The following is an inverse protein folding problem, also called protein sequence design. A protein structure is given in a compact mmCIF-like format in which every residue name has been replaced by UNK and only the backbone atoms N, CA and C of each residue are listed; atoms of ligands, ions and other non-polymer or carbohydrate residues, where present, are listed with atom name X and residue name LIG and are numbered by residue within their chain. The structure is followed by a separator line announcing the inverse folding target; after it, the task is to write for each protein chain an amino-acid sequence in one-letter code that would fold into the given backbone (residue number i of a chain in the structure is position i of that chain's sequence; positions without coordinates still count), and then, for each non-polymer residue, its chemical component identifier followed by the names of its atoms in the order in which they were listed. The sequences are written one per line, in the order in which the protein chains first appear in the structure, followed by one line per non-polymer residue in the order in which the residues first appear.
data_IF_423454249690
#
_entry.id   IF_423454249690
#
_cell.length_a   1.000
_cell.length_b   1.000
_cell.length_c   1.000
_cell.angle_alpha   90.00
_cell.angle_beta   90.00
_cell.angle_gamma   90.00
#
_symmetry.space_group_name_H-M   'P 1'
#
loop_
_entity.id
_entity.type
_entity.pdbx_description
1 polymer ?
#
# COMPACT_ATOMS: atom_id res chain seq x y z
N UNK A 1 -13.09 9.39 -10.16
CA UNK A 1 -12.45 9.94 -9.44
C UNK A 1 -12.94 9.44 -8.14
N UNK A 2 -13.97 9.36 -7.73
CA UNK A 2 -14.28 8.28 -6.42
C UNK A 2 -13.03 7.00 -5.95
N UNK A 3 -12.85 6.47 -6.99
CA UNK A 3 -12.09 5.02 -6.70
C UNK A 3 -10.64 5.82 -6.49
N UNK A 4 -10.13 6.78 -7.10
CA UNK A 4 -8.70 7.43 -6.19
C UNK A 4 -8.76 7.88 -5.22
N UNK A 5 -10.03 8.98 -4.65
CA UNK A 5 -10.22 9.54 -3.65
C UNK A 5 -10.31 8.71 -2.61
N UNK A 6 -10.93 7.05 -2.70
CA UNK A 6 -11.08 6.05 -2.06
C UNK A 6 -9.83 5.57 -1.53
N UNK A 7 -9.24 5.15 -2.40
CA UNK A 7 -7.58 4.75 -2.33
C UNK A 7 -6.40 6.05 -1.59
N UNK A 8 -6.97 6.94 -1.85
CA UNK A 8 -5.96 7.77 -1.24
C UNK A 8 -6.58 8.32 0.14
N UNK A 9 -7.82 8.32 0.55
CA UNK A 9 -8.02 8.76 2.14
C UNK A 9 -7.57 7.29 2.81
N UNK A 10 -8.02 6.21 2.28
CA UNK A 10 -8.03 4.77 3.02
C UNK A 10 -6.02 4.91 3.46
N UNK A 11 -5.42 5.04 2.05
CA UNK A 11 -4.12 5.13 2.29
C UNK A 11 -3.59 5.97 3.45
N UNK A 12 -4.33 6.95 2.98
CA UNK A 12 -3.48 8.48 4.27
C UNK A 12 -3.93 7.79 5.49
N UNK A 13 -5.06 6.97 5.85
CA UNK A 13 -5.28 6.73 7.51
C UNK A 13 -4.56 5.43 7.52
N UNK A 14 -3.89 4.31 7.08
CA UNK A 14 -2.85 3.61 7.10
C UNK A 14 -1.34 4.76 7.24
N UNK A 15 -0.95 5.75 6.68
CA UNK A 15 -0.05 6.51 6.45
C UNK A 15 -0.07 7.25 8.16
N UNK A 16 -1.02 7.72 8.74
CA UNK A 16 -0.88 8.32 9.60
C UNK A 16 -0.57 7.04 10.98
N UNK A 17 -1.82 6.11 10.58
CA UNK A 17 -0.90 4.85 11.64
C UNK A 17 0.57 4.48 11.69
N UNK A 18 1.31 5.21 10.77
CA UNK A 18 2.40 4.62 11.02
C UNK A 18 3.75 5.57 10.99
N UNK A 19 3.26 6.25 10.55
CA UNK A 19 3.48 8.21 11.22
C UNK A 19 3.36 8.05 13.00
N UNK A 20 2.51 7.60 13.80
CA UNK A 20 2.04 7.59 14.93
C UNK A 20 3.07 6.28 15.49
N UNK A 21 3.19 4.92 14.95
CA UNK A 21 3.42 4.20 15.66
C UNK A 21 5.14 4.28 15.56
N UNK A 22 5.94 4.93 14.19
CA UNK A 22 7.34 5.20 14.56
C UNK A 22 7.68 5.92 15.54
N UNK A 23 6.71 7.41 16.03
CA UNK A 23 7.15 8.27 16.72
C UNK A 23 6.83 7.79 18.06
N UNK A 24 5.84 6.72 18.40
CA UNK A 24 5.73 6.17 19.66
C UNK A 24 6.46 5.33 19.39
N UNK A 25 7.21 4.47 18.63
CA UNK A 25 8.46 3.38 18.82
C UNK A 25 7.93 2.06 19.17
N UNK A 26 6.99 2.20 18.06
CA UNK A 26 5.45 0.65 18.42
C UNK A 26 5.62 0.12 16.79
N UNK A 27 5.35 -1.24 17.40
CA UNK A 27 4.89 -2.32 16.45
C UNK A 27 3.45 -2.06 15.86
N UNK A 28 3.27 -1.13 15.57
CA UNK A 28 1.78 -1.29 14.42
C UNK A 28 1.54 -2.56 14.10
N UNK A 29 0.42 -2.33 13.01
CA UNK A 29 -0.22 -3.64 12.17
C UNK A 29 1.09 -3.74 11.18
N UNK A 30 1.93 -4.92 11.03
CA UNK A 30 2.93 -5.47 10.20
C UNK A 30 2.73 -6.71 9.48
N UNK A 31 3.29 -7.09 8.57
CA UNK A 31 2.99 -8.26 7.89
C UNK A 31 4.03 -9.34 8.43
N UNK A 32 4.89 -8.87 9.64
CA UNK A 32 5.46 -9.76 10.66
C UNK A 32 4.68 -10.99 11.40
N UNK A 33 5.85 -11.90 11.72
CA UNK A 33 5.25 -12.47 13.01
C UNK A 33 4.70 -11.53 14.20
N UNK A 34 3.83 -12.32 14.83
CA UNK A 34 3.14 -11.80 16.02
C UNK A 34 4.78 -11.56 16.94
N UNK A 35 4.87 -10.46 17.12
CA UNK A 35 5.81 -10.21 18.25
C UNK A 35 5.88 -9.91 19.78
N UNK A 36 5.82 -10.68 20.76
CA UNK A 36 5.42 -11.05 22.46
C UNK A 36 5.93 -9.48 22.85
N UNK A 37 5.25 -9.34 23.83
CA UNK A 37 6.55 -7.91 24.75
C UNK A 37 7.82 -8.27 24.75
N UNK A 38 8.14 -9.74 24.99
CA UNK A 38 9.90 -10.23 25.33
C UNK A 38 10.95 -10.03 24.21
N UNK A 39 10.13 -10.57 23.21
CA UNK A 39 10.18 -10.38 21.55
C UNK A 39 10.59 -8.84 21.16
N UNK A 40 9.99 -8.16 22.13
CA UNK A 40 10.51 -6.57 21.63
C UNK A 40 11.74 -6.02 22.08
N UNK A 41 12.22 -6.65 22.93
CA UNK A 41 13.72 -6.58 24.00
C UNK A 41 15.17 -6.24 22.70
N UNK A 42 14.24 -7.80 21.64
CA UNK A 42 15.40 -8.15 20.91
C UNK A 42 15.65 -7.08 19.16
N UNK A 43 14.96 -6.10 19.45
CA UNK A 43 14.73 -4.95 18.68
C UNK A 43 15.74 -3.79 19.38
N UNK A 44 17.13 -3.71 18.16
CA UNK A 44 17.80 -1.97 18.60
C UNK A 44 16.74 -1.07 19.00
N UNK A 45 17.53 -0.25 19.30
CA UNK A 45 17.22 1.41 19.90
C UNK A 45 16.58 1.70 17.89
N UNK A 46 15.65 2.43 17.46
CA UNK A 46 15.29 2.62 16.59
C UNK A 46 14.85 2.30 15.28
N UNK A 47 14.92 0.60 15.33
CA UNK A 47 14.36 -0.60 14.58
C UNK A 47 13.14 -0.16 14.27
N UNK A 48 12.52 -0.69 15.23
CA UNK A 48 10.78 -0.08 15.15
C UNK A 48 10.42 0.72 14.29
N UNK A 49 11.00 2.16 14.83
CA UNK A 49 11.09 3.54 14.03
C UNK A 49 11.15 3.16 12.79
N UNK A 50 11.83 2.82 12.49
CA UNK A 50 12.63 2.75 11.22
C UNK A 50 11.54 1.91 9.90
N UNK A 51 11.43 1.09 10.71
CA UNK A 51 10.50 -0.18 10.10
C UNK A 51 8.91 0.66 9.90
N UNK A 52 8.53 1.42 10.40
CA UNK A 52 7.33 2.07 10.81
C UNK A 52 7.33 3.54 9.61
N UNK A 53 8.40 3.91 9.68
CA UNK A 53 8.70 5.05 8.32
C UNK A 53 8.76 4.39 7.07
N UNK A 54 9.06 3.21 7.18
CA UNK A 54 9.44 2.40 5.23
C UNK A 54 8.04 2.08 5.49
N UNK A 55 7.17 1.89 6.15
CA UNK A 55 5.96 1.49 5.89
C UNK A 55 5.08 2.69 5.18
N UNK A 56 5.21 3.85 6.22
CA UNK A 56 4.51 5.13 5.99
C UNK A 56 4.59 5.52 4.38
N UNK A 57 6.60 5.25 4.19
CA UNK A 57 6.96 6.03 2.56
C UNK A 57 6.23 5.05 1.66
N UNK A 58 6.33 3.83 2.30
CA UNK A 58 5.70 2.61 0.78
C UNK A 58 3.58 3.51 1.09
N UNK A 59 3.25 3.32 1.65
CA UNK A 59 2.20 4.34 1.46
C UNK A 59 1.68 5.69 0.68
N UNK A 60 2.93 6.47 1.37
CA UNK A 60 3.08 8.08 0.45
C UNK A 60 3.10 8.12 -1.49
N UNK A 61 3.63 6.16 -1.43
CA UNK A 61 4.14 5.92 -2.82
C UNK A 61 3.06 5.73 -3.48
N UNK A 62 1.82 4.97 -2.56
CA UNK A 62 0.68 4.03 -3.36
C UNK A 62 -0.10 5.40 -3.69
N UNK A 63 -0.45 6.83 -2.25
CA UNK A 63 -1.15 7.95 -2.66
C UNK A 63 -0.38 8.78 -4.20
N UNK A 64 1.05 8.92 -4.17
CA UNK A 64 1.22 9.55 -5.17
C UNK A 64 1.00 8.96 -6.76
N UNK A 65 1.27 7.51 -6.72
CA UNK A 65 0.81 6.31 -8.21
C UNK A 65 -0.96 7.07 -8.51
N UNK A 66 -1.57 7.13 -7.14
CA UNK A 66 -2.92 7.24 -7.59
C UNK A 66 -3.13 8.94 -8.34
N UNK A 67 -2.48 9.38 -7.71
CA UNK A 67 -2.77 11.18 -7.46
C UNK A 67 -2.05 11.00 -9.21
N UNK A 68 -0.98 10.50 -9.55
CA UNK A 68 -0.47 10.81 -10.66
C UNK A 68 -1.56 10.15 -12.10
N UNK A 69 -2.33 9.30 -11.82
CA UNK A 69 -3.83 8.64 -12.38
C UNK A 69 -4.85 9.68 -13.03
N UNK A 70 -4.43 11.05 -12.48
CA UNK A 70 -5.62 12.19 -12.44
C UNK A 70 -5.30 13.10 -13.61
N UNK A 71 -3.67 12.96 -13.40
CA UNK A 71 -3.26 13.99 -14.89
C UNK A 71 -3.44 13.42 -16.24
N UNK A 72 -3.92 14.59 -16.93
CA UNK A 72 -3.84 14.10 -18.44
C UNK A 72 -2.54 14.01 -19.19
N UNK A 73 -2.47 13.31 -19.96
CA UNK A 73 -1.33 11.99 -20.51
C UNK A 73 -1.27 12.94 -21.61
N UNK A 74 -0.25 14.16 -21.46
CA UNK A 74 -0.03 14.29 -23.15
C UNK A 74 1.02 13.47 -23.91
N UNK A 75 1.98 12.98 -23.56
CA UNK A 75 2.65 11.88 -23.51
C UNK A 75 2.20 10.32 -23.49
N UNK A 76 2.64 9.60 -25.11
CA UNK A 76 2.49 8.42 -24.81
C UNK A 76 3.62 7.41 -23.75
N UNK A 77 4.74 8.12 -23.27
CA UNK A 77 5.61 7.44 -22.12
C UNK A 77 4.79 7.66 -21.08
N UNK A 78 4.90 9.01 -20.90
CA UNK A 78 4.24 9.45 -19.15
C UNK A 78 2.77 8.58 -18.72
N UNK A 79 2.07 8.27 -19.71
CA UNK A 79 1.15 7.30 -19.69
C UNK A 79 1.60 5.76 -19.62
N UNK A 80 2.18 5.27 -20.33
CA UNK A 80 2.67 4.29 -19.80
C UNK A 80 3.55 3.74 -18.78
N UNK A 81 4.60 4.58 -18.38
CA UNK A 81 5.17 4.44 -17.09
C UNK A 81 4.02 4.48 -16.02
N UNK A 82 3.25 5.72 -16.29
CA UNK A 82 2.22 5.49 -15.25
C UNK A 82 1.37 4.35 -14.80
N UNK A 83 0.75 3.73 -15.91
CA UNK A 83 0.10 2.43 -16.06
C UNK A 83 1.09 1.56 -14.97
N UNK A 84 2.31 1.68 -15.73
CA UNK A 84 2.92 0.25 -15.73
C UNK A 84 3.13 0.32 -14.06
N UNK A 85 3.34 1.70 -13.60
CA UNK A 85 3.68 1.27 -11.85
C UNK A 85 2.51 1.66 -10.95
N UNK A 86 0.64 1.77 -11.44
CA UNK A 86 -0.22 1.37 -11.38
C UNK A 86 -0.19 -0.14 -11.22
N UNK A 87 -0.04 -1.29 -11.98
CA UNK A 87 -0.33 -2.21 -12.34
C UNK A 87 0.99 -2.93 -11.61
N UNK A 88 2.21 -2.35 -11.55
CA UNK A 88 3.23 -3.25 -10.26
C UNK A 88 2.58 -2.53 -8.91
N UNK A 89 2.15 -1.87 -8.58
CA UNK A 89 1.87 -1.81 -7.16
C UNK A 89 0.78 -2.71 -6.94
N UNK A 90 -0.35 -2.83 -7.73
CA UNK A 90 -1.21 -3.43 -7.95
C UNK A 90 -1.22 -5.46 -7.14
N UNK A 91 -0.23 -5.67 -8.14
CA UNK A 91 0.68 -6.76 -8.14
C UNK A 91 1.20 -7.04 -6.80
N UNK A 92 1.99 -5.62 -6.28
CA UNK A 92 2.43 -5.96 -4.86
C UNK A 92 1.47 -6.23 -3.90
N UNK A 93 0.41 -5.25 -4.23
CA UNK A 93 -0.34 -5.63 -2.85
C UNK A 93 -1.12 -7.00 -2.78
N UNK A 94 -1.37 -7.25 -4.36
CA UNK A 94 -2.49 -8.68 -4.22
C UNK A 94 -1.31 -9.46 -3.59
N UNK A 95 0.18 -9.65 -3.97
CA UNK A 95 1.00 -10.62 -3.26
C UNK A 95 0.94 -10.52 -2.10
N UNK A 96 1.03 -9.22 -1.48
CA UNK A 96 1.12 -9.28 0.28
C UNK A 96 -0.47 -9.76 0.73
N UNK A 97 -1.46 -9.09 -0.15
CA UNK A 97 -2.74 -9.90 0.58
C UNK A 97 -2.07 -11.57 0.62
N UNK A 98 -2.13 -12.40 -0.78
CA UNK A 98 -2.18 -13.50 -0.72
C UNK A 98 -0.88 -14.03 0.15
N UNK A 99 -0.14 -14.07 0.56
CA UNK A 99 1.15 -14.53 1.39
C UNK A 99 0.96 -13.96 2.79
N UNK A 100 0.33 -12.65 3.24
CA UNK A 100 -0.44 -12.75 4.56
C UNK A 100 -1.09 -13.14 5.32
N UNK A 101 -2.01 -12.96 4.45
CA UNK A 101 -3.87 -14.33 4.74
C UNK A 101 -3.48 -15.59 4.88
N UNK A 102 -3.02 -15.82 3.75
CA UNK A 102 -2.38 -17.34 3.24
C UNK A 102 -1.65 -17.67 4.72
N UNK A 103 -0.70 -16.99 4.90
CA UNK A 103 0.03 -16.96 6.14
C UNK A 103 -0.77 -17.45 7.61
N UNK A 104 -1.47 -16.23 7.72
CA UNK A 104 -2.31 -16.28 9.18
C UNK A 104 -3.11 -17.54 8.96
N UNK A 105 -3.85 -17.84 7.79
CA UNK A 105 -4.60 -18.87 7.62
C UNK A 105 -4.02 -20.32 7.42
N UNK A 106 -3.18 -20.32 7.06
CA UNK A 106 -2.11 -21.71 7.29
C UNK A 106 -1.01 -22.03 8.35
N UNK A 107 -0.75 -21.01 9.02
CA UNK A 107 0.10 -21.19 9.83
C UNK A 107 0.00 -20.07 11.10
N UNK A 108 0.66 -20.08 12.30
CA UNK A 108 0.03 -19.02 13.69
C UNK A 108 1.39 -18.09 12.83
N UNK A 109 1.46 -17.41 12.11
CA UNK A 109 1.91 -16.10 11.80
C UNK A 109 0.88 -15.10 11.74
N UNK A 110 1.14 -13.88 12.32
CA UNK A 110 0.51 -12.61 12.82
C UNK A 110 0.08 -12.44 10.69
N UNK A 111 -0.01 -11.04 11.16
CA UNK A 111 -0.36 -10.16 9.76
C UNK A 111 -1.36 -10.12 8.88
N UNK A 112 -2.31 -10.79 9.37
CA UNK A 112 -3.80 -11.14 8.76
C UNK A 112 -4.46 -9.36 8.60
N UNK A 113 -4.25 -8.61 9.55
CA UNK A 113 -4.72 -7.27 9.04
C UNK A 113 -4.06 -6.82 8.14
N UNK A 114 -2.64 -6.35 8.48
CA UNK A 114 -1.86 -6.00 6.99
C UNK A 114 -2.42 -6.91 5.77
N UNK A 115 -2.58 -8.24 5.51
CA UNK A 115 -3.12 -8.91 4.54
C UNK A 115 -4.43 -7.98 3.89
N UNK A 116 -5.10 -7.94 4.63
CA UNK A 116 -6.50 -7.49 4.98
C UNK A 116 -6.41 -5.21 4.04
N UNK A 117 -5.99 -4.91 4.70
CA UNK A 117 -4.87 -3.58 4.11
C UNK A 117 -4.70 -3.88 2.37
N UNK A 118 -3.74 -4.73 2.73
CA UNK A 118 -2.93 -5.26 1.37
C UNK A 118 -4.17 -5.98 -0.04
N UNK A 119 -5.28 -7.03 0.68
CA UNK A 119 -6.24 -6.86 -0.06
C UNK A 119 -7.23 -5.31 -0.96
N UNK A 120 -7.17 -5.00 0.18
CA UNK A 120 -7.78 -3.14 -0.39
C UNK A 120 -7.53 -2.91 -1.59
N UNK A 121 -6.30 -2.26 -0.82
CA UNK A 121 -5.03 -1.73 -1.90
C UNK A 121 -4.84 -2.26 -3.27
N UNK A 122 -4.93 -3.44 -3.50
CA UNK A 122 -5.20 -4.17 -4.41
C UNK A 122 -6.29 -3.82 -5.39
N UNK A 123 -7.36 -4.25 -4.70
CA UNK A 123 -8.69 -3.70 -5.50
C UNK A 123 -8.76 -2.35 -5.83
N UNK A 124 -8.55 -1.11 -4.82
CA UNK A 124 -8.77 0.20 -5.12
C UNK A 124 -7.60 0.73 -6.08
N UNK A 125 -6.66 -0.33 -6.17
CA UNK A 125 -5.23 0.31 -7.49
C UNK A 125 -5.48 -0.35 -8.81
N UNK A 126 -6.06 -1.71 -9.03
CA UNK A 126 -6.82 -2.33 -9.83
C UNK A 126 -7.86 -1.29 -10.48
N UNK A 127 -9.04 -0.74 -9.86
CA UNK A 127 -10.13 -0.22 -10.06
C UNK A 127 -9.68 1.18 -11.02
N UNK A 128 -8.40 1.84 -10.18
CA UNK A 128 -7.97 2.83 -10.51
C UNK A 128 -7.39 3.02 -11.62
N UNK A 129 -6.94 1.86 -11.75
CA UNK A 129 -5.67 1.63 -13.03
C UNK A 129 -6.92 1.19 -14.11
N UNK A 130 -8.29 0.44 -14.14
CA UNK A 130 -8.92 0.35 -15.28
C UNK A 130 -9.64 1.86 -15.14
N UNK A 131 -10.05 2.32 -13.99
CA UNK A 131 -10.56 3.68 -14.89
C UNK A 131 -9.72 4.79 -15.67
N UNK A 132 -8.26 4.75 -14.96
CA UNK A 132 -6.79 5.45 -16.22
C UNK A 132 -6.67 4.80 -17.56
N UNK A 133 -6.87 3.65 -18.07
CA UNK A 133 -7.02 3.10 -19.15
C UNK A 133 -8.25 3.50 -20.04
N UNK A 134 -9.40 3.41 -19.10
CA UNK A 134 -10.76 4.11 -19.91
C UNK A 134 -10.68 5.09 -20.05
N UNK A 135 -9.98 6.52 -19.40
CA UNK A 135 -9.90 7.82 -19.55
C UNK A 135 -9.37 8.08 -20.66
N UNK A 136 -8.12 7.26 -20.83
CA UNK A 136 -6.96 7.82 -21.67
C UNK A 136 -7.55 8.18 -23.05
N UNK A 137 -8.50 6.06 -23.18
CA UNK A 137 -8.92 6.28 -24.61
C UNK A 137 -10.07 6.65 -24.92
N UNK A 138 -10.73 7.48 -24.24
CA UNK A 138 -11.86 8.73 -24.51
C UNK A 138 -11.12 9.92 -24.96
N UNK A 139 -10.19 10.13 -24.28
CA UNK A 139 -9.15 11.33 -24.89
C UNK A 139 -8.48 11.29 -26.19
N UNK A 140 -8.27 9.92 -26.59
CA UNK A 140 -7.59 9.65 -27.79
C UNK A 140 -8.60 8.93 -28.91
N UNK A 141 -10.03 9.30 -28.84
CA UNK A 141 -11.21 9.87 -30.40
C UNK A 141 -11.38 11.05 -29.93
#
# INVERSE_FOLDING_TARGET
MKIADAGIAWTGLYVASKVVFALEERLGVTGGPKVSPDGYLTYGPGEVASAQWANAGSGVLIMAILLAGRFRFRGRWTYRVTLAAHWLCTAVAAVGAAGMLGGAVLTDRGGAIFGAYCAVWAVLLCLATVDLRRRHRSVGR
#
